data_IF_957732806380
#
_entry.id   IF_957732806380
#
_cell.length_a   1.000
_cell.length_b   1.000
_cell.length_c   1.000
_cell.angle_alpha   90.00
_cell.angle_beta   90.00
_cell.angle_gamma   90.00
#
_symmetry.space_group_name_H-M   'P 1'
#
loop_
_entity.id
_entity.type
_entity.pdbx_description
1 polymer ?
#
# COMPACT_ATOMS: atom_id res chain seq x y z
N UNK A 1 15.55 -19.67 -27.91
CA UNK A 1 15.64 -20.63 -26.99
C UNK A 1 16.49 -20.47 -25.97
N UNK A 2 16.34 -19.69 -24.74
CA UNK A 2 16.96 -19.91 -23.27
C UNK A 2 16.17 -18.90 -22.53
N UNK A 3 15.67 -19.39 -21.55
CA UNK A 3 15.25 -18.79 -20.03
C UNK A 3 13.99 -19.59 -19.21
N UNK A 4 13.93 -20.95 -19.26
CA UNK A 4 13.10 -21.87 -18.57
C UNK A 4 14.15 -22.31 -17.37
N UNK A 5 15.17 -22.01 -17.17
CA UNK A 5 15.93 -22.97 -16.20
C UNK A 5 15.47 -22.21 -14.81
N UNK A 6 14.81 -20.93 -14.37
CA UNK A 6 14.88 -20.51 -13.45
C UNK A 6 13.67 -20.47 -13.31
N UNK A 7 12.66 -20.64 -14.01
CA UNK A 7 10.90 -20.67 -13.27
C UNK A 7 10.28 -21.55 -12.50
N UNK A 8 11.27 -22.87 -12.35
CA UNK A 8 11.26 -24.18 -11.69
C UNK A 8 11.57 -23.90 -10.64
N UNK A 9 12.97 -23.50 -9.90
CA UNK A 9 13.15 -23.11 -8.90
C UNK A 9 12.31 -22.43 -7.56
N UNK A 10 12.07 -21.38 -8.76
CA UNK A 10 11.12 -20.17 -7.96
C UNK A 10 9.60 -20.53 -7.31
N UNK A 11 9.01 -21.67 -8.28
CA UNK A 11 7.72 -22.39 -8.23
C UNK A 11 7.99 -23.33 -7.05
N UNK A 12 9.19 -23.93 -7.08
CA UNK A 12 9.27 -24.59 -5.89
C UNK A 12 9.30 -23.87 -4.53
N UNK A 13 10.27 -23.16 -4.66
CA UNK A 13 10.51 -22.17 -3.43
C UNK A 13 9.28 -21.84 -2.98
N UNK A 14 8.46 -20.83 -3.98
CA UNK A 14 6.88 -20.38 -3.78
C UNK A 14 5.83 -21.76 -3.60
N UNK A 15 6.34 -23.21 -3.78
CA UNK A 15 5.50 -23.69 -3.18
C UNK A 15 5.91 -24.20 -1.46
N UNK A 16 7.13 -24.51 -1.65
CA UNK A 16 7.75 -24.80 -0.50
C UNK A 16 7.18 -23.55 0.52
N UNK A 17 7.05 -22.37 0.60
CA UNK A 17 6.26 -21.31 1.35
C UNK A 17 4.74 -21.47 1.13
N UNK A 18 4.30 -22.00 0.61
CA UNK A 18 2.68 -22.46 0.73
C UNK A 18 2.67 -23.74 1.36
N UNK A 19 3.25 -25.13 1.77
CA UNK A 19 3.27 -26.11 2.31
C UNK A 19 4.09 -25.99 3.79
N UNK A 20 4.67 -24.81 3.94
CA UNK A 20 5.19 -24.63 5.46
C UNK A 20 3.64 -23.82 6.33
N UNK A 21 3.48 -24.18 7.26
CA UNK A 21 2.64 -24.62 8.55
C UNK A 21 3.46 -23.81 9.52
N UNK A 22 3.77 -22.68 9.22
CA UNK A 22 4.16 -21.85 10.35
C UNK A 22 3.35 -21.60 11.29
N UNK A 23 3.60 -22.15 12.58
CA UNK A 23 2.60 -21.73 13.61
C UNK A 23 3.65 -21.13 14.23
N UNK A 24 3.15 -19.53 13.95
CA UNK A 24 3.66 -18.50 15.28
C UNK A 24 3.06 -18.33 15.75
N UNK A 25 3.23 -17.79 17.25
CA UNK A 25 2.19 -17.69 18.37
C UNK A 25 2.48 -16.16 18.69
N UNK A 26 1.11 -15.34 18.16
CA UNK A 26 0.66 -14.17 18.88
C UNK A 26 1.71 -13.40 19.15
N UNK A 27 2.39 -13.04 18.77
CA UNK A 27 3.71 -11.69 18.56
C UNK A 27 4.57 -11.73 17.99
N UNK A 28 4.15 -11.10 16.32
CA UNK A 28 4.81 -10.96 15.56
C UNK A 28 5.19 -9.31 14.93
N UNK A 29 5.88 -9.27 13.95
CA UNK A 29 5.75 -8.36 13.41
C UNK A 29 5.94 -8.41 11.30
N UNK A 30 5.09 -7.88 10.47
CA UNK A 30 4.97 -8.17 9.30
C UNK A 30 6.01 -6.90 8.56
N UNK A 31 7.24 -7.28 7.49
CA UNK A 31 7.71 -6.37 6.06
C UNK A 31 6.72 -6.15 5.30
N UNK A 32 6.61 -5.32 4.78
CA UNK A 32 5.66 -4.85 3.59
C UNK A 32 6.16 -4.19 2.39
N UNK A 33 6.51 -4.83 1.51
CA UNK A 33 7.12 -4.04 0.70
C UNK A 33 5.84 -3.42 -0.56
N UNK A 34 5.87 -2.28 -1.13
CA UNK A 34 4.55 -1.94 -1.80
C UNK A 34 5.43 -1.32 -3.03
N UNK A 35 5.08 -1.17 -4.06
CA UNK A 35 5.85 -0.71 -5.38
C UNK A 35 4.68 -0.42 -6.06
N UNK A 36 4.66 0.73 -6.82
CA UNK A 36 4.08 0.93 -7.96
C UNK A 36 4.25 2.04 -8.74
N UNK A 37 4.40 0.90 -10.30
CA UNK A 37 5.23 1.35 -11.35
C UNK A 37 4.36 1.02 -12.77
N UNK A 38 4.36 2.22 -13.71
CA UNK A 38 4.10 1.78 -14.49
C UNK A 38 4.49 0.51 -15.39
N UNK A 39 5.93 0.28 -14.99
CA UNK A 39 6.05 -0.91 -15.93
C UNK A 39 5.59 -2.31 -15.99
N UNK A 40 4.32 -2.36 -15.30
CA UNK A 40 3.64 -3.67 -15.58
C UNK A 40 2.40 -2.84 -16.18
N UNK A 41 1.91 -2.01 -17.34
CA UNK A 41 0.91 -1.49 -17.85
C UNK A 41 1.43 -1.65 -19.32
N UNK A 42 0.57 -2.92 -19.69
CA UNK A 42 0.73 -2.77 -21.54
C UNK A 42 1.40 -1.62 -22.18
N UNK A 43 0.57 -0.35 -21.99
CA UNK A 43 1.66 0.95 -22.38
C UNK A 43 2.35 1.34 -21.50
N UNK A 44 3.57 1.14 -21.33
CA UNK A 44 4.68 1.78 -20.13
C UNK A 44 5.33 3.11 -20.79
N UNK A 45 3.84 3.97 -20.50
CA UNK A 45 4.55 4.97 -21.35
C UNK A 45 5.12 6.20 -20.21
N UNK A 46 5.63 5.81 -18.98
CA UNK A 46 6.27 6.37 -17.74
C UNK A 46 5.31 7.93 -17.61
N UNK A 47 4.35 8.05 -18.08
CA UNK A 47 3.63 9.20 -18.43
C UNK A 47 2.87 9.34 -16.76
N UNK A 48 3.57 11.05 -16.35
CA UNK A 48 2.60 11.71 -15.19
C UNK A 48 3.04 10.54 -14.00
N UNK A 49 3.15 9.97 -13.80
CA UNK A 49 3.66 9.02 -12.25
C UNK A 49 4.78 8.07 -12.88
N UNK A 50 5.68 8.37 -12.28
CA UNK A 50 6.92 7.35 -12.49
C UNK A 50 6.94 6.17 -11.90
N UNK A 51 6.64 6.19 -10.47
CA UNK A 51 6.62 4.97 -9.34
C UNK A 51 6.83 5.45 -8.22
N UNK A 52 6.32 4.56 -7.43
CA UNK A 52 6.80 4.44 -5.55
C UNK A 52 7.02 3.30 -5.36
N UNK A 53 7.84 3.44 -4.44
CA UNK A 53 8.65 2.08 -3.48
C UNK A 53 8.32 2.83 -1.56
N UNK A 54 7.95 1.53 -0.85
CA UNK A 54 7.67 1.88 0.29
C UNK A 54 8.08 0.56 1.43
N UNK A 55 8.34 0.67 2.19
CA UNK A 55 8.90 -0.15 2.97
C UNK A 55 7.92 0.32 4.30
N UNK A 56 7.07 -0.86 4.57
CA UNK A 56 6.69 -0.12 6.03
C UNK A 56 6.46 -1.82 6.62
N UNK A 57 6.64 -1.69 8.31
CA UNK A 57 6.53 -2.56 9.22
C UNK A 57 5.32 -2.30 10.07
N UNK A 58 4.55 -3.47 10.31
CA UNK A 58 3.52 -3.75 10.91
C UNK A 58 3.34 -4.56 11.93
N UNK A 59 2.48 -4.51 13.14
CA UNK A 59 2.96 -4.61 14.72
C UNK A 59 1.63 -4.68 15.23
N UNK A 60 1.58 -5.46 16.42
CA UNK A 60 0.22 -5.16 17.15
C UNK A 60 0.09 -3.96 17.97
N UNK A 61 -0.96 -3.22 18.19
CA UNK A 61 -0.72 -2.01 18.69
C UNK A 61 0.46 -2.12 20.10
N UNK A 62 1.43 -1.12 20.10
CA UNK A 62 2.21 -0.88 21.18
C UNK A 62 1.77 0.59 21.47
N UNK A 63 1.65 1.70 21.14
CA UNK A 63 1.25 2.87 21.46
C UNK A 63 -0.05 3.53 21.62
N UNK A 64 -0.74 3.20 22.67
CA UNK A 64 -2.29 3.25 22.55
C UNK A 64 -2.67 5.13 22.47
N UNK A 65 -2.22 5.74 23.19
CA UNK A 65 -2.43 7.32 23.29
C UNK A 65 -2.41 8.22 22.20
N UNK A 66 -1.94 7.53 21.00
CA UNK A 66 -1.63 8.15 19.35
C UNK A 66 -2.66 8.60 19.20
N UNK A 67 -2.96 9.63 18.56
CA UNK A 67 -4.32 10.50 17.99
C UNK A 67 -4.59 9.33 16.79
N UNK A 68 -5.11 8.39 16.40
CA UNK A 68 -5.45 7.13 15.99
C UNK A 68 -7.09 7.13 15.93
N UNK A 69 -7.78 7.18 14.67
CA UNK A 69 -9.00 6.27 14.74
C UNK A 69 -9.09 4.66 14.67
N UNK A 70 -9.90 4.30 16.03
CA UNK A 70 -9.58 3.23 16.76
C UNK A 70 -11.47 2.80 17.02
N UNK A 71 -11.90 1.39 16.90
CA UNK A 71 -12.72 0.77 17.61
C UNK A 71 -12.50 0.93 18.91
N UNK A 72 -13.02 1.14 19.68
CA UNK A 72 -13.63 1.30 21.53
C UNK A 72 -13.30 -0.19 22.26
N UNK A 73 -14.06 -0.82 21.84
CA UNK A 73 -14.29 -2.14 22.55
C UNK A 73 -12.93 -3.61 21.87
N UNK A 74 -12.12 -3.48 22.71
CA UNK A 74 -10.90 -4.38 22.58
C UNK A 74 -11.43 -5.80 22.01
N UNK A 75 -12.31 -6.30 22.86
CA UNK A 75 -12.83 -7.91 22.47
C UNK A 75 -13.45 -7.69 21.05
N UNK A 76 -13.96 -6.85 20.63
CA UNK A 76 -15.00 -6.60 19.38
C UNK A 76 -13.62 -5.98 18.19
N UNK A 77 -12.56 -5.35 18.84
CA UNK A 77 -11.79 -4.81 17.41
C UNK A 77 -10.73 -5.52 17.80
N UNK A 78 -9.11 -5.26 16.51
CA UNK A 78 -8.33 -5.47 16.14
C UNK A 78 -7.48 -4.37 15.68
N UNK A 79 -6.38 -4.16 16.59
CA UNK A 79 -5.95 -2.70 16.04
C UNK A 79 -4.00 -3.28 16.02
N UNK A 80 -3.94 -2.65 14.55
CA UNK A 80 -2.34 -3.26 14.31
C UNK A 80 -1.91 -1.74 13.76
N UNK A 81 -0.75 -1.58 14.33
CA UNK A 81 0.67 -0.59 13.87
C UNK A 81 0.82 -0.36 12.85
N UNK A 82 1.26 0.84 11.82
CA UNK A 82 2.08 0.29 11.13
C UNK A 82 3.23 1.43 10.72
N UNK A 83 4.46 1.48 10.42
CA UNK A 83 5.46 2.78 10.43
C UNK A 83 6.04 2.25 8.98
N UNK A 84 6.01 3.38 8.53
CA UNK A 84 6.79 3.12 7.29
C UNK A 84 7.30 4.02 6.74
N UNK A 85 8.51 3.83 5.57
CA UNK A 85 9.48 5.00 4.96
C UNK A 85 9.00 4.79 3.46
N UNK A 86 8.65 6.02 2.51
CA UNK A 86 8.53 5.69 0.90
C UNK A 86 9.22 6.78 0.12
N UNK A 87 9.23 6.26 -0.71
CA UNK A 87 9.74 7.48 -1.87
C UNK A 87 8.70 8.10 -3.19
N UNK A 88 8.31 8.56 -3.81
CA UNK A 88 7.76 8.44 -4.98
C UNK A 88 8.49 9.77 -6.20
N UNK A 89 8.05 9.56 -6.91
CA UNK A 89 8.76 10.01 -8.30
C UNK A 89 7.59 10.51 -9.49
N UNK A 90 7.58 11.56 -9.65
CA UNK A 90 6.96 12.04 -11.30
C UNK A 90 7.63 12.52 -12.17
N UNK A 91 7.77 12.45 -13.22
CA UNK A 91 8.59 13.30 -14.11
C UNK A 91 7.40 13.78 -15.52
N UNK A 92 7.84 14.93 -16.03
CA UNK A 92 7.61 15.18 -17.09
C UNK A 92 7.48 13.83 -18.32
N UNK A 93 7.06 13.76 -19.39
CA UNK A 93 6.74 12.91 -20.82
C UNK A 93 8.30 12.96 -21.33
N UNK A 94 8.73 13.95 -21.74
CA UNK A 94 10.49 14.03 -22.17
C UNK A 94 11.07 14.43 -20.91
N UNK A 95 11.74 12.94 -21.06
CA UNK A 95 13.14 12.87 -19.87
C UNK A 95 14.11 13.74 -19.84
N UNK A 96 15.21 13.61 -21.33
CA UNK A 96 15.88 14.33 -21.59
C UNK A 96 16.08 16.02 -21.74
N UNK A 97 14.42 16.47 -21.53
CA UNK A 97 14.44 17.97 -21.57
C UNK A 97 15.44 18.39 -19.67
N UNK A 98 16.00 19.19 -20.31
CA UNK A 98 16.98 19.92 -18.37
C UNK A 98 15.89 20.86 -18.11
N UNK A 99 14.69 21.56 -18.83
CA UNK A 99 14.48 22.66 -18.23
C UNK A 99 13.00 21.88 -18.76
N UNK A 100 12.31 22.82 -17.21
CA UNK A 100 10.80 23.08 -17.28
C UNK A 100 9.89 22.90 -18.48
N UNK A 101 8.78 21.73 -18.76
CA UNK A 101 7.97 22.10 -20.09
C UNK A 101 6.61 22.57 -19.75
N UNK A 102 6.58 23.67 -20.72
CA UNK A 102 5.00 24.09 -20.42
C UNK A 102 4.45 23.06 -20.71
N UNK A 103 2.70 23.22 -19.98
CA UNK A 103 1.80 21.85 -20.34
C UNK A 103 2.34 20.86 -20.21
N UNK A 104 3.74 20.71 -19.28
CA UNK A 104 3.74 19.06 -19.06
C UNK A 104 4.00 18.94 -17.39
N UNK A 105 3.56 17.79 -16.78
CA UNK A 105 3.92 17.39 -15.26
C UNK A 105 5.76 18.21 -15.34
N UNK A 106 6.06 18.82 -14.04
CA UNK A 106 7.38 19.12 -13.48
C UNK A 106 7.91 17.83 -13.09
N UNK A 107 9.29 17.88 -12.85
CA UNK A 107 9.79 16.58 -11.98
C UNK A 107 9.53 17.37 -10.66
N UNK A 108 8.98 15.64 -9.94
CA UNK A 108 8.80 16.07 -8.54
C UNK A 108 8.94 14.89 -7.91
N UNK A 109 9.42 14.89 -6.87
CA UNK A 109 9.49 13.69 -5.79
C UNK A 109 9.01 13.92 -4.77
N UNK A 110 8.82 12.90 -3.59
CA UNK A 110 8.28 12.82 -2.49
C UNK A 110 9.12 11.59 -1.83
N UNK A 111 9.70 12.01 -0.50
CA UNK A 111 9.82 11.10 0.28
C UNK A 111 9.27 11.43 1.80
N UNK A 112 8.50 10.36 2.65
CA UNK A 112 8.16 10.63 3.51
C UNK A 112 8.59 9.06 4.70
N UNK A 113 7.92 9.45 6.10
CA UNK A 113 7.63 8.65 6.91
C UNK A 113 6.23 8.70 6.89
N UNK A 114 5.36 7.48 7.22
CA UNK A 114 4.25 6.96 7.54
C UNK A 114 4.00 6.42 8.80
N UNK A 115 3.07 6.64 10.13
CA UNK A 115 2.76 6.23 11.23
C UNK A 115 1.38 6.13 11.22
N UNK A 116 0.84 5.26 11.56
CA UNK A 116 -0.44 4.76 11.55
C UNK A 116 -0.95 3.60 12.26
N UNK A 117 -2.48 3.53 12.22
CA UNK A 117 -3.51 2.35 12.86
C UNK A 117 -4.30 1.69 11.51
N UNK A 118 -4.25 0.50 11.30
CA UNK A 118 -5.34 -0.32 10.62
C UNK A 118 -6.37 -0.68 11.81
N UNK A 119 -7.40 -0.55 12.31
CA UNK A 119 -8.35 -1.26 13.23
C UNK A 119 -9.54 -1.59 12.66
N UNK A 120 -9.77 -3.19 12.92
CA UNK A 120 -10.25 -3.84 12.29
C UNK A 120 -11.99 -4.25 13.08
N UNK A 121 -12.95 -4.45 12.79
CA UNK A 121 -14.52 -4.29 13.68
C UNK A 121 -14.26 -5.78 13.30
N UNK A 122 -14.39 -6.44 14.68
CA UNK A 122 -14.36 -8.40 14.34
C UNK A 122 -15.66 -8.88 13.96
N UNK A 123 -16.97 -7.98 14.72
CA UNK A 123 -18.44 -8.09 14.62
C UNK A 123 -18.59 -7.28 13.28
N UNK A 124 -18.16 -6.24 12.67
CA UNK A 124 -19.20 -5.98 11.39
C UNK A 124 -17.95 -6.18 10.22
N UNK A 125 -17.24 -6.11 10.04
CA UNK A 125 -16.08 -6.65 9.04
C UNK A 125 -15.71 -4.70 9.25
N UNK A 126 -15.63 -4.00 9.33
CA UNK A 126 -15.48 -2.68 8.54
C UNK A 126 -13.78 -2.32 9.24
N UNK A 127 -13.89 -1.52 8.48
CA UNK A 127 -12.26 -1.27 8.92
C UNK A 127 -11.88 0.11 9.02
N UNK A 128 -11.21 0.83 9.75
CA UNK A 128 -10.85 2.04 9.86
C UNK A 128 -9.54 1.95 9.93
N UNK A 129 -8.75 2.86 9.03
CA UNK A 129 -7.64 3.51 9.33
C UNK A 129 -7.19 5.00 9.15
N UNK A 130 -6.22 5.21 9.96
CA UNK A 130 -5.90 6.37 9.97
C UNK A 130 -4.22 6.79 10.11
N UNK A 131 -3.92 7.70 9.29
CA UNK A 131 -1.80 7.57 9.61
C UNK A 131 -1.57 9.01 9.86
N UNK A 132 -0.52 9.04 10.05
CA UNK A 132 -0.02 10.41 10.00
C UNK A 132 1.25 10.70 9.04
N UNK A 133 1.11 11.57 7.56
CA UNK A 133 2.40 11.55 6.74
C UNK A 133 3.33 12.30 7.09
N UNK A 134 4.56 12.45 7.22
CA UNK A 134 5.84 13.31 7.94
C UNK A 134 6.58 13.30 6.47
N UNK A 135 6.99 14.33 5.99
CA UNK A 135 8.64 14.35 4.68
C UNK A 135 8.45 15.45 3.76
N UNK A 136 9.16 15.35 2.66
CA UNK A 136 9.44 16.72 1.89
C UNK A 136 9.11 16.42 0.16
N UNK A 137 8.86 17.61 -0.30
CA UNK A 137 8.86 17.12 -1.52
C UNK A 137 10.14 17.83 -2.12
N UNK A 138 10.78 17.32 -3.01
CA UNK A 138 11.77 17.76 -4.20
C UNK A 138 12.86 17.70 -3.60
N UNK A 139 12.83 16.18 -3.27
CA UNK A 139 14.27 15.42 -2.45
C UNK A 139 14.90 14.82 -3.71
N UNK A 140 16.36 14.82 -3.32
CA UNK A 140 17.24 14.13 -4.99
C UNK A 140 17.00 12.85 -4.89
N UNK A 141 16.63 12.05 -3.34
CA UNK A 141 16.61 10.84 -3.52
C UNK A 141 15.80 9.73 -5.02
N UNK A 142 14.58 10.11 -4.87
CA UNK A 142 13.71 9.15 -5.68
C UNK A 142 14.27 9.65 -7.21
N UNK A 143 14.64 10.76 -7.59
CA UNK A 143 15.67 11.57 -8.91
C UNK A 143 16.47 10.40 -8.87
N UNK A 144 17.78 10.37 -8.08
CA UNK A 144 18.76 9.25 -8.18
C UNK A 144 18.70 8.13 -8.42
N UNK A 145 17.44 7.58 -7.79
CA UNK A 145 17.53 6.01 -8.08
C UNK A 145 17.17 5.83 -9.33
N UNK A 146 15.44 6.84 -9.55
CA UNK A 146 15.45 6.87 -11.33
C UNK A 146 16.73 6.87 -12.44
N UNK A 147 17.37 7.92 -11.92
CA UNK A 147 18.52 8.31 -12.96
C UNK A 147 19.43 6.62 -13.37
N UNK A 148 19.80 6.22 -12.10
CA UNK A 148 20.82 5.11 -11.67
C UNK A 148 20.27 3.91 -12.35
N UNK A 149 18.94 3.41 -12.29
CA UNK A 149 17.56 2.78 -12.70
C UNK A 149 18.00 2.93 -14.66
N UNK A 150 17.67 4.28 -15.26
CA UNK A 150 17.83 4.30 -16.60
C UNK A 150 19.11 4.39 -17.17
N UNK A 151 19.99 4.66 -16.59
CA UNK A 151 21.78 5.10 -16.73
C UNK A 151 22.53 3.32 -16.86
N UNK A 152 22.00 2.46 -15.84
CA UNK A 152 22.39 0.98 -15.99
C UNK A 152 21.46 0.07 -16.55
N UNK A 153 20.34 0.32 -17.37
CA UNK A 153 19.76 -0.30 -17.96
C UNK A 153 18.85 -1.52 -17.07
N UNK A 154 18.72 -1.10 -15.95
CA UNK A 154 18.00 -2.25 -14.62
C UNK A 154 16.72 -2.61 -15.18
N UNK A 155 16.31 -3.75 -14.86
CA UNK A 155 15.25 -3.88 -15.39
C UNK A 155 14.87 -4.44 -17.07
N UNK A 156 15.90 -3.94 -18.27
CA UNK A 156 15.62 -3.77 -19.40
C UNK A 156 14.81 -2.69 -20.01
N UNK A 157 15.49 -1.08 -18.76
CA UNK A 157 14.77 0.07 -19.01
C UNK A 157 15.66 0.60 -20.50
N UNK A 158 14.56 1.00 -21.53
CA UNK A 158 15.43 1.63 -22.66
C UNK A 158 15.52 2.92 -22.32
N UNK A 159 14.42 3.84 -21.33
CA UNK A 159 13.87 5.38 -21.82
C UNK A 159 15.21 5.83 -21.51
N UNK A 160 15.49 6.79 -21.98
CA UNK A 160 16.16 8.05 -21.20
C UNK A 160 16.46 8.37 -20.24
N UNK A 161 17.91 8.91 -19.92
CA UNK A 161 18.03 9.36 -18.50
C UNK A 161 17.54 10.63 -17.92
N UNK A 162 17.12 10.75 -17.14
CA UNK A 162 16.48 12.12 -16.79
C UNK A 162 17.34 13.15 -16.11
N UNK A 163 17.12 14.16 -16.92
CA UNK A 163 18.04 15.59 -16.96
C UNK A 163 17.41 16.72 -16.06
N UNK A 164 16.12 16.88 -15.92
CA UNK A 164 15.46 17.76 -14.97
C UNK A 164 15.58 18.14 -13.63
N UNK A 165 15.49 16.94 -12.47
CA UNK A 165 15.71 16.60 -11.60
C UNK A 165 16.21 17.79 -10.65
N UNK A 166 16.97 18.65 -11.01
CA UNK A 166 17.09 20.13 -10.77
C UNK A 166 16.45 21.28 -10.41
N UNK A 167 15.37 20.90 -11.44
CA UNK A 167 14.15 21.76 -12.10
C UNK A 167 13.03 20.85 -10.76
N UNK A 168 13.00 20.23 -10.30
CA UNK A 168 11.80 19.92 -9.55
C UNK A 168 11.11 20.82 -8.52
N UNK A 169 10.04 20.22 -8.05
CA UNK A 169 8.75 21.18 -7.72
C UNK A 169 9.50 21.16 -5.89
N UNK A 170 9.78 22.16 -5.41
CA UNK A 170 10.44 22.07 -3.83
C UNK A 170 11.66 22.13 -3.66
N UNK A 171 12.53 21.67 -4.38
CA UNK A 171 13.94 21.89 -4.69
C UNK A 171 14.65 21.92 -3.07
N UNK A 172 15.13 20.76 -3.34
CA UNK A 172 15.96 20.94 -1.53
C UNK A 172 14.92 20.71 -0.22
N UNK A 173 13.86 20.31 -0.53
CA UNK A 173 13.27 19.55 0.38
C UNK A 173 12.27 20.80 0.69
N UNK A 174 10.81 20.25 0.35
CA UNK A 174 9.78 21.51 1.07
C UNK A 174 9.12 20.58 2.12
N UNK A 175 8.63 20.74 3.50
CA UNK A 175 8.13 19.97 3.77
C UNK A 175 6.86 19.80 4.00
N UNK A 176 6.58 18.80 4.42
CA UNK A 176 5.04 18.37 4.29
C UNK A 176 4.39 17.28 5.95
N UNK A 177 3.37 17.45 5.86
CA UNK A 177 2.60 16.85 7.24
C UNK A 177 0.97 17.01 6.56
N UNK A 178 0.30 15.70 6.65
CA UNK A 178 -0.16 15.36 6.74
C UNK A 178 -1.44 14.12 7.28
N UNK A 179 -2.10 13.76 7.71
CA UNK A 179 -3.33 13.46 8.59
C UNK A 179 -4.63 12.55 7.55
N UNK A 180 -4.64 11.47 7.49
CA UNK A 180 -4.79 10.66 6.81
C UNK A 180 -5.93 9.97 7.31
N UNK A 181 -7.40 9.62 7.34
CA UNK A 181 -8.37 8.72 7.53
C UNK A 181 -8.76 7.98 6.39
N UNK A 182 -9.46 7.15 6.54
CA UNK A 182 -10.04 5.56 5.50
C UNK A 182 -10.87 5.13 6.51
N UNK A 183 -12.18 4.82 6.06
CA UNK A 183 -12.99 3.97 6.37
C UNK A 183 -13.93 2.54 5.30
N UNK A 184 -13.73 1.31 5.21
CA UNK A 184 -14.04 0.68 4.58
C UNK A 184 -15.16 -0.13 5.16
N UNK A 185 -16.24 0.19 4.47
CA UNK A 185 -17.55 -0.59 5.51
C UNK A 185 -18.20 -1.69 4.25
N UNK A 186 -17.99 -3.20 4.86
CA UNK A 186 -18.35 -4.08 4.08
C UNK A 186 -20.31 -4.07 3.94
N UNK A 187 -20.43 -3.79 2.87
CA UNK A 187 -22.27 -3.29 2.55
C UNK A 187 -22.66 -4.97 2.10
N UNK A 188 -21.51 -5.88 1.73
CA UNK A 188 -21.92 -7.58 1.24
C UNK A 188 -21.19 -8.48 1.47
N UNK A 189 -20.96 -8.93 2.31
CA UNK A 189 -19.83 -10.11 2.85
C UNK A 189 -19.42 -11.29 1.87
N UNK A 190 -20.81 -11.63 0.92
CA UNK A 190 -20.10 -12.48 0.16
C UNK A 190 -21.23 -13.60 -0.05
N UNK A 191 -21.52 -14.91 -1.10
CA UNK A 191 -22.41 -15.70 -0.70
C UNK A 191 -21.16 -16.68 -0.15
N UNK A 192 -21.81 -17.58 0.36
CA UNK A 192 -21.41 -18.55 1.77
C UNK A 192 -20.16 -17.72 2.42
N UNK A 193 -20.57 -16.77 3.21
CA UNK A 193 -18.96 -15.86 3.70
C UNK A 193 -18.30 -16.56 4.87
N UNK A 194 -19.10 -17.70 5.41
CA UNK A 194 -18.28 -18.95 6.55
C UNK A 194 -17.68 -20.02 5.90
N UNK A 195 -17.68 -19.86 4.06
CA UNK A 195 -16.97 -21.26 3.83
C UNK A 195 -15.32 -20.68 3.77
N UNK A 196 -14.20 -21.31 3.08
CA UNK A 196 -13.39 -21.25 2.93
C UNK A 196 -13.10 -20.40 1.18
N UNK A 197 -14.14 -20.52 0.78
CA UNK A 197 -14.22 -19.44 -0.48
C UNK A 197 -15.40 -18.96 -0.62
N UNK A 198 -15.34 -17.54 -0.45
CA UNK A 198 -16.39 -16.77 -1.09
C UNK A 198 -16.44 -16.14 -2.11
N UNK A 199 -17.19 -16.09 -3.07
CA UNK A 199 -17.70 -15.17 -4.29
C UNK A 199 -18.00 -13.93 -4.16
N UNK A 200 -17.93 -12.88 -4.18
CA UNK A 200 -18.55 -11.37 -5.04
C UNK A 200 -18.54 -10.90 -2.94
N UNK A 201 -17.86 -9.98 -2.83
CA UNK A 201 -17.95 -8.83 -1.58
C UNK A 201 -18.09 -7.41 -2.20
N UNK A 202 -18.76 -6.99 -1.61
CA UNK A 202 -19.15 -5.51 -1.94
C UNK A 202 -18.54 -4.78 -0.70
N UNK A 203 -18.26 -3.57 -0.72
CA UNK A 203 -17.38 -2.79 0.09
C UNK A 203 -17.75 -1.02 0.07
N UNK A 204 -18.22 -0.23 0.70
CA UNK A 204 -18.03 0.94 0.33
C UNK A 204 -16.63 1.64 0.86
N UNK A 205 -16.22 2.76 0.35
CA UNK A 205 -14.76 3.27 0.87
C UNK A 205 -15.21 4.44 1.09
N UNK A 206 -15.19 5.21 1.94
CA UNK A 206 -14.77 6.55 2.17
C UNK A 206 -13.80 7.01 3.08
N UNK A 207 -13.05 8.07 2.79
CA UNK A 207 -11.80 8.52 3.10
C UNK A 207 -11.37 10.38 3.00
N UNK A 208 -10.61 10.92 4.11
CA UNK A 208 -10.39 12.59 4.11
C UNK A 208 -8.84 12.54 4.64
N UNK A 209 -8.28 13.34 3.41
CA UNK A 209 -6.83 13.53 3.77
C UNK A 209 -6.62 15.06 4.42
N UNK A 210 -6.01 15.03 5.07
CA UNK A 210 -5.66 17.02 5.76
C UNK A 210 -4.86 17.74 5.99
N UNK A 211 -4.04 18.23 5.24
CA UNK A 211 -2.71 18.76 5.38
C UNK A 211 -2.39 19.62 4.08
N UNK A 212 -0.53 19.87 4.35
CA UNK A 212 -0.01 20.88 3.50
C UNK A 212 0.72 20.13 2.22
N UNK A 213 0.47 18.87 2.19
CA UNK A 213 0.79 18.10 1.16
C UNK A 213 -0.96 18.32 0.23
N UNK A 214 -1.86 17.80 0.92
CA UNK A 214 -3.20 17.08 0.35
C UNK A 214 -4.41 17.52 1.34
N UNK A 215 -5.16 17.68 0.45
CA UNK A 215 -6.75 18.31 1.22
C UNK A 215 -7.29 17.66 0.35
N UNK A 216 -8.15 16.38 0.47
CA UNK A 216 -9.09 15.58 -0.10
C UNK A 216 -10.13 15.18 0.43
N UNK A 217 -10.67 14.82 -0.07
CA UNK A 217 -12.24 14.19 0.29
C UNK A 217 -12.55 12.69 -0.96
N UNK A 218 -12.78 11.31 -0.11
CA UNK A 218 -12.56 10.35 -1.44
C UNK A 218 -13.94 9.33 -0.74
N UNK A 219 -14.46 8.91 -1.86
CA UNK A 219 -15.30 8.23 -1.90
C UNK A 219 -14.94 7.14 -3.18
N UNK A 220 -15.93 5.66 -3.08
CA UNK A 220 -15.40 4.65 -4.06
C UNK A 220 -16.11 3.23 -3.35
N UNK A 221 -16.34 2.29 -4.24
CA UNK A 221 -16.93 0.92 -3.91
C UNK A 221 -15.59 -0.21 -4.49
N UNK A 222 -15.83 -1.08 -3.78
CA UNK A 222 -14.22 -2.10 -3.84
C UNK A 222 -15.16 -3.78 -3.98
N UNK A 223 -15.08 -4.20 -4.80
CA UNK A 223 -15.12 -5.86 -5.60
C UNK A 223 -14.63 -6.57 -5.62
N UNK A 224 -14.84 -7.27 -4.30
CA UNK A 224 -13.49 -8.64 -4.66
C UNK A 224 -14.80 -9.85 -5.36
N UNK A 225 -14.17 -10.10 -6.24
CA UNK A 225 -15.06 -11.30 -7.22
C UNK A 225 -15.28 -13.01 -7.01
N UNK A 226 -13.63 -12.89 -6.45
CA UNK A 226 -13.06 -14.29 -5.69
C UNK A 226 -12.42 -14.01 -4.46
N UNK A 227 -12.98 -14.78 -3.35
CA UNK A 227 -11.72 -14.60 -2.17
C UNK A 227 -11.59 -16.17 -1.79
N UNK A 228 -9.91 -16.50 -2.19
CA UNK A 228 -9.84 -18.16 -1.51
C UNK A 228 -9.02 -17.32 0.24
N UNK A 229 -9.71 -18.48 1.27
CA UNK A 229 -9.45 -17.88 2.50
C UNK A 229 -9.83 -17.04 3.23
N UNK A 230 -11.39 -16.95 3.28
CA UNK A 230 -11.75 -15.77 3.68
C UNK A 230 -11.50 -15.52 5.21
N UNK A 231 -11.18 -14.54 5.40
CA UNK A 231 -11.24 -13.63 7.16
C UNK A 231 -11.27 -12.04 6.70
N UNK A 232 -11.63 -11.43 8.05
CA UNK A 232 -11.41 -9.92 8.25
C UNK A 232 -10.32 -9.25 7.36
N UNK A 233 -9.45 -10.02 7.80
CA UNK A 233 -8.28 -9.79 6.69
C UNK A 233 -6.97 -10.09 5.46
N UNK A 234 -8.32 -10.16 4.22
CA UNK A 234 -8.15 -10.63 3.11
C UNK A 234 -6.98 -9.62 2.38
N UNK A 235 -6.96 -8.08 2.80
CA UNK A 235 -5.93 -6.90 2.15
C UNK A 235 -4.66 -7.15 3.36
N UNK A 236 -4.86 -7.84 4.01
CA UNK A 236 -3.80 -8.15 5.23
C UNK A 236 -3.30 -9.06 5.51
N UNK A 237 -2.61 -9.97 4.46
CA UNK A 237 -2.68 -11.63 4.50
C UNK A 237 -3.93 -12.25 5.33
N UNK A 238 -4.23 -13.40 4.41
CA UNK A 238 -5.23 -14.21 4.74
C UNK A 238 -4.38 -14.88 6.07
N UNK A 239 -3.41 -14.63 6.50
CA UNK A 239 -2.66 -15.63 8.01
C UNK A 239 -1.89 -14.41 8.01
N UNK A 240 -1.88 -13.55 9.25
CA UNK A 240 -1.14 -13.91 10.48
C UNK A 240 -1.00 -14.66 10.71
N UNK A 241 0.48 -15.35 10.84
CA UNK A 241 0.93 -16.83 11.80
C UNK A 241 0.59 -16.42 12.83
N UNK A 242 -0.57 -16.63 13.26
CA UNK A 242 -1.06 -16.66 14.49
C UNK A 242 -2.55 -16.03 14.86
N UNK A 243 -3.18 -15.59 13.84
CA UNK A 243 -4.16 -14.73 14.30
C UNK A 243 -5.52 -15.80 13.99
N UNK A 244 -5.57 -16.98 14.21
CA UNK A 244 -6.86 -17.46 14.32
C UNK A 244 -7.81 -16.63 15.53
N UNK A 245 -8.19 -15.93 15.19
CA UNK A 245 -9.31 -15.30 15.83
C UNK A 245 -10.42 -16.20 15.97
N UNK A 246 -10.14 -17.02 17.26
CA UNK A 246 -11.81 -17.73 17.82
C UNK A 246 -12.73 -17.06 17.35
N UNK A 247 -13.62 -17.26 15.99
CA UNK A 247 -15.03 -17.16 15.41
C UNK A 247 -15.49 -16.48 16.91
N UNK A 248 -15.55 -15.32 17.13
CA UNK A 248 -16.76 -14.77 17.98
C UNK A 248 -18.29 -15.15 17.10
N UNK A 249 -19.04 -15.86 17.88
CA UNK A 249 -20.34 -16.03 17.11
C UNK A 249 -20.85 -14.30 16.61
N UNK A 250 -20.92 -15.01 15.20
CA UNK A 250 -21.15 -13.34 14.38
C UNK A 250 -22.37 -13.49 14.02
N UNK A 251 -23.41 -13.17 14.63
CA UNK A 251 -24.64 -13.05 14.38
C UNK A 251 -24.79 -12.24 13.12
N UNK A 252 -24.64 -12.36 11.70
CA UNK A 252 -24.94 -11.18 10.85
C UNK A 252 -26.40 -10.98 10.91
N UNK A 253 -26.95 -9.68 10.89
CA UNK A 253 -28.53 -9.34 11.10
C UNK A 253 -28.85 -9.57 9.43
N UNK A 254 -29.62 -10.83 9.42
CA UNK A 254 -30.78 -11.40 8.54
C UNK A 254 -31.78 -10.37 8.03
N UNK A 255 -31.46 -9.95 7.08
CA UNK A 255 -32.13 -8.89 6.54
C UNK A 255 -33.21 -9.50 5.55
#
# INVERSE_FOLDING_TARGET
MKNTFLLRPLLLIIMLLFLSDLKAQGKGFQVLFTTENDFLAINNKDENYTGSAKIEVQFPELVKWLPFFKYKKPEESLTIQRIGIGGTAYTPQNLAASEPITNDRPYASLMFLNFGNTSFNLVTGAVLQSEIVIGAVGTSLPGNAQSYIHKHHWFGSTRDVPMGWDNQIGYKGSFIFNYNARIEYPVFSGFNADAKCSWLQLRLRAGAELGNYTANLKGGVKINLLNLNSGIMQDYSPSVPGTFLKKANIIFPVI
#
